data_IF_306396341387
#
_entry.id   IF_306396341387
#
_cell.length_a   1.000
_cell.length_b   1.000
_cell.length_c   1.000
_cell.angle_alpha   90.00
_cell.angle_beta   90.00
_cell.angle_gamma   90.00
#
_symmetry.space_group_name_H-M   'P 1'
#
loop_
_entity.id
_entity.type
_entity.pdbx_description
1 polymer ?
#
# COMPACT_ATOMS: atom_id res chain seq x y z
N UNK A 1 18.31 -5.04 0.30
CA UNK A 1 17.45 -5.53 -1.06
C UNK A 1 15.79 -4.55 -0.26
N UNK A 2 15.18 -4.57 0.62
CA UNK A 2 13.70 -3.60 1.00
C UNK A 2 14.05 -2.66 0.68
N UNK A 3 15.11 -1.37 0.74
CA UNK A 3 15.25 -0.41 -0.04
C UNK A 3 14.83 0.16 -1.64
N UNK A 4 14.68 -0.72 -2.16
CA UNK A 4 14.77 -0.61 -3.55
C UNK A 4 12.88 -0.88 -3.62
N UNK A 5 12.26 -2.00 -2.88
CA UNK A 5 11.14 -2.25 -3.26
C UNK A 5 10.02 -1.10 -2.33
N UNK A 6 11.01 -0.25 -1.20
CA UNK A 6 9.91 0.49 -1.02
C UNK A 6 10.00 1.69 -1.95
N UNK A 7 10.80 1.93 -2.00
CA UNK A 7 11.36 3.04 -3.48
C UNK A 7 10.19 3.23 -4.28
N UNK A 8 9.84 1.73 -5.10
CA UNK A 8 8.88 1.40 -6.17
C UNK A 8 7.73 1.48 -5.51
N UNK A 9 6.84 1.10 -4.00
CA UNK A 9 5.94 1.47 -3.66
C UNK A 9 5.65 3.17 -3.64
N UNK A 10 6.47 3.88 -3.31
CA UNK A 10 6.60 5.66 -2.91
C UNK A 10 5.96 6.22 -4.49
N UNK A 11 6.69 5.49 -5.29
CA UNK A 11 6.73 6.14 -6.96
C UNK A 11 5.52 5.51 -7.79
N UNK A 12 4.65 4.62 -7.08
CA UNK A 12 3.27 3.91 -7.88
C UNK A 12 2.51 4.70 -6.96
N UNK A 13 1.68 5.65 -7.83
CA UNK A 13 0.60 6.39 -7.35
C UNK A 13 -0.46 5.25 -7.03
N UNK A 14 -1.21 5.66 -5.61
CA UNK A 14 -2.00 5.13 -4.64
C UNK A 14 -1.46 3.69 -4.06
N UNK A 15 -0.14 3.57 -3.96
CA UNK A 15 0.13 2.21 -3.03
C UNK A 15 0.60 3.27 -1.84
N UNK A 16 0.86 4.19 -1.35
CA UNK A 16 0.77 4.45 -0.35
C UNK A 16 -0.46 4.40 0.57
N UNK A 17 -1.42 4.79 -0.03
CA UNK A 17 -2.66 5.35 0.36
C UNK A 17 -3.33 3.86 0.70
N UNK A 18 -3.25 2.70 -0.65
CA UNK A 18 -3.24 1.29 -0.63
C UNK A 18 -2.65 0.57 1.06
N UNK A 19 -1.89 0.66 1.27
CA UNK A 19 -0.39 0.02 2.47
C UNK A 19 -1.38 0.45 3.63
N UNK A 20 -1.32 2.04 4.02
CA UNK A 20 -2.27 2.53 4.78
C UNK A 20 -3.66 2.03 5.22
N UNK A 21 -4.80 1.95 3.92
CA UNK A 21 -5.98 1.39 4.45
C UNK A 21 -5.94 0.17 4.77
N UNK A 22 -4.81 -1.14 3.87
CA UNK A 22 -4.39 -2.03 4.56
C UNK A 22 -4.31 -2.01 5.68
N UNK A 23 -3.39 -1.44 6.12
CA UNK A 23 -2.49 -1.40 7.64
C UNK A 23 -3.78 -1.68 9.19
N UNK A 24 -5.11 -1.41 8.85
CA UNK A 24 -6.20 -1.46 9.41
C UNK A 24 -6.62 -2.53 8.85
N UNK A 25 -6.19 -3.21 8.46
CA UNK A 25 -6.77 -5.28 8.45
C UNK A 25 -7.03 -5.28 6.88
N UNK A 26 -7.72 -6.12 6.55
CA UNK A 26 -8.19 -6.97 5.36
C UNK A 26 -9.40 -6.40 5.04
N UNK A 27 -9.15 -5.52 3.56
CA UNK A 27 -9.82 -5.21 2.75
C UNK A 27 -10.09 -5.90 1.54
N UNK A 28 -11.72 -5.74 0.89
CA UNK A 28 -12.29 -6.26 -0.22
C UNK A 28 -11.94 -4.83 -1.49
N UNK A 29 -11.82 -5.33 -2.67
CA UNK A 29 -11.69 -4.59 -4.02
C UNK A 29 -12.80 -2.93 -3.73
N UNK A 30 -13.68 -3.54 -3.67
CA UNK A 30 -14.76 -2.44 -3.65
C UNK A 30 -14.93 -1.24 -2.09
N UNK A 31 -13.94 -2.03 -1.10
CA UNK A 31 -13.33 -0.81 -0.19
C UNK A 31 -12.05 -0.21 -0.25
N UNK A 32 -11.51 -0.59 -1.29
CA UNK A 32 -10.09 -0.18 -1.78
C UNK A 32 -10.28 0.94 -3.12
N UNK A 33 -11.58 0.91 -3.81
CA UNK A 33 -11.83 1.62 -4.54
C UNK A 33 -12.40 2.79 -3.97
N UNK A 34 -12.48 3.28 -3.05
CA UNK A 34 -12.44 4.12 -1.79
C UNK A 34 -11.90 5.34 -1.77
N UNK A 35 -10.75 4.59 -1.16
CA UNK A 35 -9.35 5.44 -0.63
C UNK A 35 -8.69 5.52 -1.96
N UNK A 36 -8.53 5.00 -3.10
CA UNK A 36 -7.64 5.47 -4.49
C UNK A 36 -8.70 5.56 -5.64
N UNK A 37 -8.71 6.39 -6.39
CA UNK A 37 -9.01 6.66 -7.72
C UNK A 37 -9.02 5.14 -8.40
N UNK A 38 -10.10 5.16 -9.28
CA UNK A 38 -9.91 3.76 -9.85
C UNK A 38 -8.95 3.71 -10.86
N UNK A 39 -8.63 4.21 -11.51
CA UNK A 39 -7.34 4.69 -12.36
C UNK A 39 -5.83 3.94 -12.01
N UNK A 40 -5.75 4.44 -10.36
CA UNK A 40 -4.78 4.31 -10.25
C UNK A 40 -4.72 2.79 -9.41
N UNK A 41 -6.12 2.38 -8.94
CA UNK A 41 -6.02 1.63 -7.88
C UNK A 41 -5.48 -0.25 -8.76
N UNK A 42 -5.52 -0.24 -9.51
CA UNK A 42 -5.19 -1.95 -10.52
C UNK A 42 -3.53 -1.56 -10.78
N UNK A 43 -2.99 -0.51 -11.03
CA UNK A 43 -1.42 -0.80 -11.07
C UNK A 43 -1.00 -0.67 -9.62
N UNK A 44 -1.46 -0.08 -8.63
CA UNK A 44 -1.03 0.38 -7.40
C UNK A 44 -0.73 -1.30 -6.52
N UNK A 45 -2.09 -1.78 -6.50
CA UNK A 45 -2.07 -3.40 -6.49
C UNK A 45 -1.14 -4.00 -7.11
N UNK A 46 -1.04 -3.95 -8.25
CA UNK A 46 0.41 -4.89 -9.08
C UNK A 46 1.36 -4.63 -8.12
N UNK A 47 2.11 -3.22 -8.49
CA UNK A 47 3.39 -2.75 -7.44
C UNK A 47 3.18 -3.40 -6.34
N UNK A 48 2.27 -3.23 -5.48
CA UNK A 48 2.69 -3.98 -3.77
C UNK A 48 2.32 -5.75 -3.64
N UNK A 49 1.79 -5.92 -4.70
CA UNK A 49 2.33 -7.14 -5.21
C UNK A 49 3.78 -8.02 -5.76
N UNK A 50 4.13 -7.08 -6.57
CA UNK A 50 5.10 -7.44 -7.39
C UNK A 50 6.88 -7.18 -6.03
N UNK A 51 6.57 -6.29 -5.54
CA UNK A 51 6.93 -6.34 -4.36
C UNK A 51 6.83 -7.81 -2.98
N UNK A 52 5.78 -8.38 -2.94
CA UNK A 52 5.11 -9.38 -2.13
C UNK A 52 4.84 -8.26 -1.10
N UNK A 53 4.11 -7.21 -1.07
CA UNK A 53 4.15 -6.78 0.01
C UNK A 53 2.27 -7.16 0.04
N UNK A 54 1.32 -7.47 -0.30
CA UNK A 54 0.33 -7.67 -0.01
C UNK A 54 0.00 -9.11 -0.61
N UNK A 55 -1.07 -9.96 0.07
CA UNK A 55 -2.02 -11.17 -0.83
C UNK A 55 -3.40 -10.77 -0.83
N UNK A 56 -3.67 -11.68 -1.70
CA UNK A 56 -5.07 -11.62 -2.24
C UNK A 56 -5.39 -12.98 -1.73
N UNK A 57 -6.80 -13.32 -1.66
CA UNK A 57 -7.83 -14.58 -1.61
C UNK A 57 -8.15 -15.09 -2.37
N UNK A 58 -7.60 -15.09 -3.71
CA UNK A 58 -8.21 -15.66 -4.79
C UNK A 58 -6.39 -16.16 -5.88
N UNK A 59 -6.38 -17.26 -6.12
CA UNK A 59 -5.34 -17.58 -7.12
C UNK A 59 -4.96 -16.71 -8.20
N UNK A 60 -4.32 -16.68 -8.74
CA UNK A 60 -4.02 -16.28 -10.56
C UNK A 60 -3.28 -15.19 -10.77
N UNK A 61 -3.58 -14.83 -11.98
CA UNK A 61 -2.74 -13.43 -12.43
C UNK A 61 -3.19 -12.10 -11.74
N UNK A 62 -2.35 -11.41 -11.64
CA UNK A 62 -2.55 -9.87 -11.81
C UNK A 62 -3.47 -8.69 -11.94
N UNK A 63 -2.82 -9.46 -13.90
CA UNK A 63 -2.96 -8.58 -15.15
C UNK A 63 -4.83 -8.27 -14.89
N UNK A 64 -5.58 -9.21 -14.60
CA UNK A 64 -7.05 -9.30 -14.46
C UNK A 64 -7.54 -7.98 -13.57
N UNK A 65 -9.02 -7.89 -13.86
CA UNK A 65 -9.77 -6.98 -12.90
C UNK A 65 -10.32 -7.65 -11.83
N UNK A 66 -9.83 -7.65 -10.55
CA UNK A 66 -10.43 -8.49 -9.50
C UNK A 66 -12.05 -8.05 -9.37
N UNK A 67 -12.12 -9.59 -8.87
CA UNK A 67 -14.01 -8.98 -8.63
C UNK A 67 -14.20 -8.52 -7.28
N UNK A 68 -15.23 -7.58 -7.38
CA UNK A 68 -15.39 -6.75 -6.16
C UNK A 68 -15.21 -7.23 -4.86
N UNK A 69 -15.62 -8.62 -4.36
CA UNK A 69 -15.18 -9.23 -3.16
C UNK A 69 -14.12 -10.01 -3.28
N UNK A 70 -12.83 -9.77 -3.94
CA UNK A 70 -11.56 -10.03 -3.76
C UNK A 70 -11.12 -9.06 -2.22
N UNK A 71 -10.53 -9.72 -1.35
CA UNK A 71 -10.10 -9.47 0.00
C UNK A 71 -8.47 -9.59 -0.43
N UNK A 72 -7.59 -8.22 -0.12
CA UNK A 72 -6.61 -8.46 -0.44
C UNK A 72 -5.95 -7.77 1.30
N UNK A 73 -4.79 -8.20 1.68
CA UNK A 73 -4.18 -8.16 3.58
C UNK A 73 -2.89 -7.92 3.08
N UNK A 74 -2.25 -7.20 4.00
CA UNK A 74 -0.47 -6.86 4.11
C UNK A 74 0.11 -8.56 4.28
N UNK A 75 1.26 -8.61 3.92
CA UNK A 75 2.42 -9.86 4.26
C UNK A 75 3.07 -9.27 5.17
N UNK A 76 4.06 -9.45 5.47
CA UNK A 76 4.95 -9.48 6.76
C UNK A 76 6.28 -8.66 5.92
N UNK A 77 6.31 -8.61 4.75
CA UNK A 77 6.95 -7.60 4.13
C UNK A 77 6.08 -6.10 4.05
N UNK A 78 4.52 -6.07 3.68
CA UNK A 78 3.68 -4.96 3.73
C UNK A 78 3.95 -4.56 5.05
N UNK A 79 3.51 -5.19 6.13
CA UNK A 79 3.82 -4.36 7.55
C UNK A 79 5.24 -3.28 7.87
N UNK A 80 6.46 -4.15 6.79
CA UNK A 80 7.38 -3.58 7.27
C UNK A 80 7.41 -2.27 6.64
N UNK A 81 6.88 -2.22 5.81
CA UNK A 81 7.00 -1.12 4.78
C UNK A 81 6.15 0.06 5.08
N UNK A 82 5.10 -0.47 6.15
CA UNK A 82 3.79 0.25 6.50
C UNK A 82 4.99 1.14 7.97
N UNK A 83 5.68 0.23 8.87
CA UNK A 83 6.44 0.63 10.29
C UNK A 83 7.46 1.95 8.98
N UNK A 84 7.97 1.47 8.42
CA UNK A 84 9.17 2.44 7.89
C UNK A 84 8.22 3.48 7.50
N UNK A 85 7.44 3.58 6.98
CA UNK A 85 6.95 5.23 6.48
C UNK A 85 6.43 5.96 7.65
N UNK A 86 5.72 4.93 8.41
CA UNK A 86 5.11 5.78 10.02
C UNK A 86 6.25 6.18 10.55
N UNK A 87 7.68 5.58 10.30
CA UNK A 87 8.89 6.33 11.31
C UNK A 87 9.23 7.37 10.52
N UNK A 88 8.81 7.66 9.51
CA UNK A 88 9.34 8.59 8.31
C UNK A 88 8.58 9.92 8.69
N UNK A 89 7.05 9.31 8.85
CA UNK A 89 5.99 10.89 9.11
C UNK A 89 6.48 11.02 10.32
N UNK A 90 6.65 10.41 11.44
CA UNK A 90 7.26 11.14 12.66
C UNK A 90 8.17 11.71 12.60
N UNK A 91 9.30 11.68 12.19
CA UNK A 91 10.22 12.78 12.01
C UNK A 91 9.85 13.78 11.16
N UNK A 92 9.01 13.85 10.30
CA UNK A 92 8.52 14.93 9.21
C UNK A 92 7.92 15.82 10.22
N UNK A 93 6.87 15.39 10.96
CA UNK A 93 6.00 16.03 11.96
C UNK A 93 7.04 16.54 13.09
N UNK A 94 7.83 16.09 13.57
CA UNK A 94 9.16 16.72 14.56
C UNK A 94 9.64 17.91 14.32
N UNK A 95 10.51 17.85 12.82
CA UNK A 95 11.33 18.84 12.05
C UNK A 95 10.06 19.92 11.87
N UNK A 96 8.77 19.71 11.51
CA UNK A 96 8.19 20.83 11.26
C UNK A 96 7.65 21.56 12.38
N UNK A 97 7.07 20.81 13.36
CA UNK A 97 7.18 21.73 14.52
C UNK A 97 8.55 22.50 14.80
N UNK A 98 9.71 22.13 14.91
CA UNK A 98 10.89 22.81 14.75
C UNK A 98 10.80 24.02 14.54
N UNK A 99 10.64 24.11 13.13
CA UNK A 99 11.03 25.23 12.12
C UNK A 99 9.41 25.91 12.24
N UNK A 100 8.42 25.85 12.56
CA UNK A 100 6.99 26.61 12.55
C UNK A 100 6.98 26.93 14.11
N UNK A 101 7.71 26.85 15.23
CA UNK A 101 7.58 26.71 16.82
C UNK A 101 8.77 27.46 17.25
#
# INVERSE_FOLDING_TARGET
MAEAGLTRVIRCPGAVELLDELASGARTVAALRRAVPRRVLAPALRALAAEGAIRRSVVGTWDGRPGDEVMFSLTAVGHRFVAGLSELDVWVEVYERYLNG
#
